data_IF_446995780158
#
_entry.id   IF_446995780158
#
_cell.length_a   1.000
_cell.length_b   1.000
_cell.length_c   1.000
_cell.angle_alpha   90.00
_cell.angle_beta   90.00
_cell.angle_gamma   90.00
#
_symmetry.space_group_name_H-M   'P 1'
#
loop_
_entity.id
_entity.type
_entity.pdbx_description
1 polymer ?
#
# COMPACT_ATOMS: atom_id res chain seq x y z
N UNK A 1 26.24 -4.62 10.40
CA UNK A 1 25.51 -5.69 11.52
C UNK A 1 24.89 -6.91 10.21
N UNK A 2 25.27 -7.95 10.41
CA UNK A 2 24.80 -9.01 9.34
C UNK A 2 23.58 -9.55 9.57
N UNK A 3 22.65 -9.52 8.73
CA UNK A 3 21.72 -10.31 8.73
C UNK A 3 21.45 -11.78 9.25
N UNK A 4 20.66 -11.97 9.79
CA UNK A 4 20.65 -13.69 10.50
C UNK A 4 19.48 -13.92 9.14
N UNK A 5 18.47 -13.51 8.49
CA UNK A 5 17.50 -14.54 7.93
C UNK A 5 17.06 -12.76 6.29
N UNK A 6 17.24 -12.98 5.78
CA UNK A 6 17.09 -11.75 4.20
C UNK A 6 15.93 -12.89 3.58
N UNK A 7 14.96 -11.40 3.83
CA UNK A 7 13.97 -11.63 2.73
C UNK A 7 13.27 -13.02 2.93
N UNK A 8 12.58 -13.56 4.04
CA UNK A 8 12.00 -14.88 4.30
C UNK A 8 10.84 -14.56 4.09
N UNK A 9 10.19 -15.74 2.53
CA UNK A 9 8.89 -15.68 2.61
C UNK A 9 8.37 -16.00 3.74
N UNK A 10 6.76 -15.80 3.95
CA UNK A 10 5.76 -16.19 4.77
C UNK A 10 4.43 -16.53 4.04
N UNK A 11 3.64 -17.41 4.04
CA UNK A 11 2.32 -17.75 3.68
C UNK A 11 1.47 -17.81 4.67
N UNK A 12 0.37 -17.06 4.21
CA UNK A 12 -1.39 -17.14 5.24
C UNK A 12 -1.44 -18.70 5.38
N UNK A 13 -1.77 -19.58 5.93
CA UNK A 13 -2.74 -20.46 5.61
C UNK A 13 -3.52 -20.79 7.25
N UNK A 14 -4.72 -20.74 7.32
CA UNK A 14 -5.64 -21.14 8.12
C UNK A 14 -5.58 -20.83 9.46
N UNK A 15 -5.59 -19.25 9.04
CA UNK A 15 -5.40 -18.35 10.42
C UNK A 15 -4.01 -18.05 10.73
N UNK A 16 -2.44 -18.77 10.56
CA UNK A 16 -1.18 -18.52 10.67
C UNK A 16 -0.45 -18.34 9.45
N UNK A 17 0.48 -17.27 9.79
CA UNK A 17 1.75 -16.99 8.85
C UNK A 17 2.63 -17.73 9.20
N UNK A 18 3.17 -18.43 8.34
CA UNK A 18 4.10 -19.78 8.28
C UNK A 18 5.27 -19.29 7.59
N UNK A 19 6.51 -19.15 8.12
CA UNK A 19 7.81 -19.03 6.99
C UNK A 19 8.18 -20.02 6.25
N UNK A 20 8.17 -20.04 4.84
CA UNK A 20 8.82 -20.96 4.20
C UNK A 20 10.05 -21.64 4.64
N UNK A 21 10.79 -21.27 5.65
CA UNK A 21 11.77 -22.32 6.30
C UNK A 21 11.84 -21.76 7.77
N UNK A 22 12.65 -22.61 8.55
CA UNK A 22 12.42 -22.11 10.02
C UNK A 22 13.54 -21.40 10.38
N UNK A 23 13.16 -20.78 11.29
CA UNK A 23 13.77 -19.37 11.25
C UNK A 23 14.31 -19.59 13.32
N UNK A 24 16.05 -19.25 13.25
CA UNK A 24 16.32 -19.83 14.61
C UNK A 24 16.67 -18.44 14.93
N UNK A 25 17.07 -18.71 16.23
CA UNK A 25 17.37 -17.32 17.03
C UNK A 25 19.34 -17.87 17.04
N UNK A 26 20.15 -16.26 16.53
CA UNK A 26 21.52 -16.62 16.50
C UNK A 26 22.12 -17.09 17.81
N UNK A 27 21.91 -16.92 19.17
CA UNK A 27 22.11 -17.18 20.32
C UNK A 27 21.22 -16.73 21.27
N UNK A 28 21.57 -16.98 22.65
CA UNK A 28 20.74 -16.73 23.92
C UNK A 28 20.21 -15.19 24.24
N UNK A 29 20.83 -14.81 23.71
CA UNK A 29 21.30 -12.98 24.75
C UNK A 29 21.29 -11.84 23.41
N UNK A 30 21.25 -12.03 22.45
CA UNK A 30 21.02 -10.97 21.33
C UNK A 30 20.27 -10.31 20.93
N UNK A 31 19.66 -9.42 20.99
CA UNK A 31 18.47 -8.94 20.74
C UNK A 31 18.55 -8.47 19.19
N UNK A 32 16.91 -8.76 18.74
CA UNK A 32 16.76 -8.63 17.11
C UNK A 32 15.90 -7.95 16.77
N UNK A 33 16.54 -7.23 15.64
CA UNK A 33 15.21 -6.31 15.06
C UNK A 33 14.16 -7.40 13.83
N UNK A 34 12.59 -7.09 13.92
CA UNK A 34 12.05 -7.81 12.76
C UNK A 34 11.66 -6.94 12.06
N UNK A 35 11.17 -7.04 10.84
CA UNK A 35 11.37 -6.23 9.82
C UNK A 35 10.03 -6.96 9.07
N UNK A 36 8.54 -6.59 8.51
CA UNK A 36 7.88 -6.93 7.73
C UNK A 36 7.42 -6.24 6.50
N UNK A 37 7.33 -7.02 5.56
CA UNK A 37 6.54 -5.91 4.44
C UNK A 37 5.62 -6.78 3.44
N UNK A 38 4.72 -6.53 3.05
CA UNK A 38 3.92 -6.97 1.78
C UNK A 38 3.68 -5.82 0.90
N UNK A 39 3.14 -6.36 -0.47
CA UNK A 39 3.20 -8.31 -0.93
C UNK A 39 4.87 -8.53 -0.91
N UNK A 40 5.14 -9.70 -1.09
CA UNK A 40 6.72 -10.09 -1.03
C UNK A 40 7.17 -10.21 -2.89
N UNK A 41 8.61 -9.60 -2.18
CA UNK A 41 8.94 -9.72 -4.13
C UNK A 41 10.47 -10.99 -3.44
N UNK A 42 10.75 -11.38 -4.28
CA UNK A 42 11.95 -11.85 -4.61
C UNK A 42 12.70 -11.30 -4.59
N UNK A 43 12.99 -10.28 -5.29
CA UNK A 43 14.17 -9.30 -5.29
C UNK A 43 14.07 -8.08 -4.64
N UNK A 44 15.09 -8.23 -3.04
CA UNK A 44 14.41 -7.30 -2.53
C UNK A 44 15.84 -5.98 -2.72
N UNK A 45 15.57 -4.66 -2.18
CA UNK A 45 16.58 -4.22 -1.96
C UNK A 45 16.03 -3.04 -0.70
N UNK A 46 17.21 -3.75 0.57
CA UNK A 46 16.25 -2.57 2.07
C UNK A 46 16.38 -1.37 1.80
N UNK A 47 17.10 -0.72 1.04
CA UNK A 47 17.04 0.69 1.13
C UNK A 47 16.21 1.74 0.14
N UNK A 48 15.88 0.88 -0.78
CA UNK A 48 15.07 1.54 -2.08
C UNK A 48 14.11 0.30 -2.58
N UNK A 49 13.23 0.02 -1.87
CA UNK A 49 12.86 -1.37 -2.74
C UNK A 49 11.70 -0.54 -3.13
N UNK A 50 11.71 -1.19 -4.89
CA UNK A 50 10.63 -0.70 -5.69
C UNK A 50 9.17 -1.04 -5.84
N UNK A 51 8.21 -0.64 -5.47
CA UNK A 51 6.91 -0.48 -5.51
C UNK A 51 5.91 0.55 -6.18
N UNK A 52 5.41 0.13 -7.13
CA UNK A 52 4.44 0.97 -7.85
C UNK A 52 2.77 0.46 -7.57
N UNK A 53 1.74 1.77 -7.30
CA UNK A 53 0.61 1.20 -7.60
C UNK A 53 -0.17 1.01 -8.74
N UNK A 54 -0.98 0.09 -9.24
CA UNK A 54 -2.02 0.20 -10.29
C UNK A 54 -2.43 1.32 -10.94
N UNK A 55 -2.14 1.98 -11.98
CA UNK A 55 -2.82 3.29 -12.74
C UNK A 55 -4.20 2.36 -13.15
N UNK A 56 -4.82 1.52 -13.17
CA UNK A 56 -6.17 0.99 -13.35
C UNK A 56 -6.31 0.18 -12.12
N UNK A 57 -6.98 1.02 -11.03
CA UNK A 57 -7.78 0.50 -9.98
C UNK A 57 -8.84 0.13 -10.08
N UNK A 58 -9.80 0.08 -11.44
CA UNK A 58 -11.42 -0.32 -11.26
C UNK A 58 -11.73 -1.58 -10.58
N UNK A 59 -10.59 -2.37 -10.26
CA UNK A 59 -11.25 -4.27 -9.78
C UNK A 59 -10.03 -3.72 -8.38
N UNK A 60 -11.23 -4.66 -7.57
CA UNK A 60 -10.88 -4.77 -5.77
C UNK A 60 -9.77 -5.49 -6.17
N UNK A 61 -9.25 -6.56 -6.99
CA UNK A 61 -7.52 -6.99 -7.03
C UNK A 61 -6.34 -5.90 -7.33
N UNK A 62 -6.97 -5.02 -8.55
CA UNK A 62 -5.76 -3.86 -8.73
C UNK A 62 -5.71 -3.26 -7.69
N UNK A 63 -6.96 -2.76 -6.86
CA UNK A 63 -6.82 -2.04 -5.54
C UNK A 63 -6.21 -2.40 -4.41
N UNK A 64 -6.21 -3.46 -3.98
CA UNK A 64 -5.54 -4.33 -2.98
C UNK A 64 -4.19 -4.40 -3.36
N UNK A 65 -3.72 -4.56 -4.49
CA UNK A 65 -2.35 -5.05 -4.90
C UNK A 65 -1.64 -3.44 -5.08
N UNK A 66 -2.35 -2.93 -5.21
CA UNK A 66 -1.87 -1.69 -4.76
C UNK A 66 -1.16 -0.57 -3.48
N UNK A 67 -1.82 -1.66 -2.40
CA UNK A 67 -1.56 -1.72 -0.83
C UNK A 67 -0.02 -2.07 -0.77
N UNK A 68 0.58 -0.95 0.48
CA UNK A 68 2.09 -1.69 0.97
C UNK A 68 1.65 -1.61 2.03
N UNK A 69 2.24 -2.71 3.21
CA UNK A 69 2.59 -2.56 4.62
C UNK A 69 3.75 -2.60 5.15
N UNK A 70 4.01 -2.46 5.89
CA UNK A 70 5.66 -2.23 6.79
C UNK A 70 4.94 -2.31 7.65
N UNK A 71 5.88 -2.84 8.77
CA UNK A 71 5.87 -3.00 10.23
C UNK A 71 7.47 -3.47 10.46
N UNK A 72 8.35 -2.78 12.23
CA UNK A 72 8.62 -3.05 12.80
C UNK A 72 8.57 -3.51 14.02
N UNK A 73 9.16 -4.59 14.66
CA UNK A 73 9.54 -5.32 16.36
C UNK A 73 11.20 -4.97 16.51
N UNK A 74 11.17 -4.27 17.29
CA UNK A 74 13.02 -4.07 17.57
C UNK A 74 13.31 -4.46 19.19
N UNK A 75 14.52 -4.77 19.13
CA UNK A 75 15.03 -5.05 20.38
C UNK A 75 13.98 -6.03 21.16
N UNK A 76 13.78 -7.51 20.04
CA UNK A 76 13.34 -8.55 20.52
C UNK A 76 14.32 -9.76 21.32
N UNK A 77 14.62 -10.09 22.43
CA UNK A 77 15.42 -11.00 23.13
C UNK A 77 14.95 -12.20 22.99
N UNK A 78 15.69 -13.06 22.78
CA UNK A 78 15.02 -14.87 22.09
C UNK A 78 14.07 -15.11 22.87
N UNK A 79 12.94 -15.98 22.62
CA UNK A 79 12.15 -16.18 23.17
C UNK A 79 11.01 -17.39 22.39
N UNK A 80 10.57 -18.09 22.94
CA UNK A 80 9.78 -19.56 22.50
C UNK A 80 8.09 -19.14 21.77
N UNK A 81 8.38 -17.93 22.59
CA UNK A 81 6.72 -17.76 21.97
C UNK A 81 7.04 -16.52 20.73
N UNK A 82 6.05 -16.72 19.97
CA UNK A 82 5.99 -15.98 18.57
C UNK A 82 6.25 -14.54 18.65
N UNK A 83 6.78 -13.99 18.02
CA UNK A 83 6.92 -12.60 18.19
C UNK A 83 6.09 -11.83 16.97
N UNK A 84 5.22 -10.89 17.86
CA UNK A 84 4.46 -9.80 17.19
C UNK A 84 4.96 -9.01 16.25
N UNK A 85 4.41 -8.81 14.96
CA UNK A 85 4.73 -7.70 14.02
C UNK A 85 3.71 -7.28 13.83
N UNK A 86 3.30 -5.91 14.25
CA UNK A 86 2.15 -5.00 13.30
C UNK A 86 2.44 -4.45 12.27
N UNK A 87 1.92 -4.74 11.15
CA UNK A 87 2.23 -3.84 9.70
C UNK A 87 0.77 -2.87 10.08
N UNK A 88 1.24 -1.44 8.97
CA UNK A 88 0.91 -0.55 8.55
C UNK A 88 0.53 -0.30 7.36
N UNK A 89 -0.38 0.05 6.49
CA UNK A 89 -0.38 0.95 5.83
C UNK A 89 0.45 1.96 5.54
N UNK A 90 1.61 1.78 4.26
CA UNK A 90 2.36 3.24 3.98
C UNK A 90 1.75 3.69 3.09
N UNK A 91 0.84 3.36 2.39
CA UNK A 91 0.50 4.48 1.31
C UNK A 91 -0.83 4.91 1.43
N UNK A 92 -1.05 5.92 0.88
CA UNK A 92 -2.41 6.79 0.99
C UNK A 92 -3.76 6.53 0.72
N UNK A 93 -4.97 6.40 0.65
CA UNK A 93 -5.87 6.04 0.18
C UNK A 93 -6.73 7.05 0.00
N UNK A 94 -7.33 7.32 -0.92
CA UNK A 94 -8.47 8.43 -1.48
C UNK A 94 -9.83 8.31 -1.97
N UNK A 95 -10.23 8.80 -0.60
CA UNK A 95 -11.63 8.54 -0.76
C UNK A 95 -12.79 9.64 -1.32
N UNK A 96 -13.48 9.14 -2.55
CA UNK A 96 -14.12 10.70 -3.62
C UNK A 96 -15.70 10.24 -3.47
N UNK A 97 -16.48 11.18 -3.25
CA UNK A 97 -17.87 11.11 -2.60
C UNK A 97 -18.66 12.03 -3.84
N UNK A 98 -19.40 11.69 -5.11
CA UNK A 98 -19.65 12.47 -5.34
C UNK A 98 -21.27 13.14 -5.55
N UNK A 99 -21.48 14.13 -5.93
CA UNK A 99 -22.76 14.79 -5.28
C UNK A 99 -23.52 15.28 -6.05
N UNK A 100 -25.05 15.07 -6.26
CA UNK A 100 -25.48 15.98 -7.82
C UNK A 100 -25.35 17.72 -7.24
N UNK A 101 -24.39 18.37 -8.47
CA UNK A 101 -24.47 19.61 -8.61
C UNK A 101 -25.81 20.70 -8.53
N UNK A 102 -25.66 22.13 -8.63
CA UNK A 102 -27.27 22.93 -9.66
C UNK A 102 -27.88 22.46 -10.83
N UNK A 103 -28.71 22.33 -10.80
CA UNK A 103 -29.17 21.97 -12.05
C UNK A 103 -29.46 20.72 -12.61
N UNK A 104 -29.11 19.25 -11.56
CA UNK A 104 -29.83 17.88 -11.88
C UNK A 104 -30.81 17.58 -10.80
N UNK A 105 -31.59 17.49 -11.41
CA UNK A 105 -33.17 16.58 -10.80
C UNK A 105 -32.35 14.95 -10.27
N UNK A 106 -33.03 14.95 -9.42
CA UNK A 106 -32.95 12.80 -9.05
C UNK A 106 -32.63 12.01 -9.88
N UNK A 107 -33.75 12.45 -11.27
CA UNK A 107 -34.05 11.48 -11.87
C UNK A 107 -32.46 11.86 -13.44
N UNK A 108 -32.46 12.98 -13.33
CA UNK A 108 -31.21 12.76 -13.89
C UNK A 108 -29.91 12.89 -13.92
N UNK A 109 -29.82 12.82 -12.36
CA UNK A 109 -28.24 12.78 -11.80
C UNK A 109 -28.17 11.01 -11.48
N UNK A 110 -29.17 10.25 -11.51
CA UNK A 110 -29.25 9.10 -11.48
C UNK A 110 -28.90 8.20 -12.66
N UNK A 111 -29.44 8.94 -13.73
CA UNK A 111 -29.20 8.14 -15.32
C UNK A 111 -28.02 9.32 -15.79
N UNK A 112 -27.13 9.87 -14.89
CA UNK A 112 -26.21 10.54 -15.73
C UNK A 112 -24.77 9.28 -15.84
N UNK A 113 -24.24 9.63 -16.41
CA UNK A 113 -22.69 8.83 -16.97
C UNK A 113 -21.87 9.11 -16.04
N UNK A 114 -21.26 8.76 -14.73
CA UNK A 114 -20.19 9.24 -14.37
C UNK A 114 -18.80 8.55 -14.32
N UNK A 115 -17.82 9.34 -14.77
CA UNK A 115 -16.58 8.90 -14.56
C UNK A 115 -15.30 9.47 -13.80
N UNK A 116 -14.91 9.06 -12.61
CA UNK A 116 -13.56 9.45 -11.83
C UNK A 116 -12.24 9.03 -12.63
N UNK A 117 -11.54 10.54 -12.63
CA UNK A 117 -10.10 9.90 -12.99
C UNK A 117 -9.64 10.87 -11.88
N UNK A 118 -8.59 9.93 -11.39
CA UNK A 118 -7.17 11.05 -10.47
C UNK A 118 -5.85 10.77 -11.62
N UNK A 119 -5.83 12.56 -11.24
CA UNK A 119 -4.39 12.88 -11.98
C UNK A 119 -3.36 13.64 -11.46
N UNK A 120 -2.60 13.58 -12.09
CA UNK A 120 -1.50 14.39 -11.88
C UNK A 120 -0.78 13.84 -10.58
N UNK A 121 -0.71 12.66 -10.12
CA UNK A 121 -0.13 11.75 -9.01
C UNK A 121 1.02 10.58 -10.01
N UNK A 122 2.11 10.50 -9.30
CA UNK A 122 3.23 9.50 -9.14
C UNK A 122 2.37 8.29 -8.66
N UNK A 123 3.05 7.47 -9.45
CA UNK A 123 2.32 6.23 -9.52
C UNK A 123 3.55 4.95 -8.67
N UNK A 124 4.89 5.37 -8.65
CA UNK A 124 6.11 4.35 -8.77
C UNK A 124 6.49 5.24 -7.29
N UNK A 125 7.19 4.26 -6.68
CA UNK A 125 7.49 4.43 -4.78
C UNK A 125 8.79 3.67 -5.23
N UNK A 126 10.69 4.35 -4.21
CA UNK A 126 10.98 3.64 -3.79
C UNK A 126 10.95 3.78 -2.11
N UNK A 127 10.74 2.33 -1.31
CA UNK A 127 10.56 2.22 -0.11
C UNK A 127 11.93 1.48 0.52
N UNK A 128 12.14 2.68 2.01
CA UNK A 128 13.06 2.40 2.29
C UNK A 128 12.44 1.09 3.67
N UNK A 129 12.93 -0.43 3.28
CA UNK A 129 12.36 -0.90 4.50
C UNK A 129 13.25 -1.10 5.99
N UNK A 130 14.01 -0.28 6.32
CA UNK A 130 14.74 -0.25 7.90
C UNK A 130 13.62 0.85 8.55
N UNK A 131 13.51 1.79 7.86
CA UNK A 131 12.28 2.90 8.32
C UNK A 131 10.85 2.95 7.92
N UNK A 132 10.32 2.35 6.96
CA UNK A 132 8.79 2.06 5.88
C UNK A 132 8.62 3.49 5.37
N UNK A 133 9.42 4.25 5.25
CA UNK A 133 9.48 5.85 4.13
C UNK A 133 9.40 5.33 2.90
N UNK A 134 8.37 5.82 2.09
CA UNK A 134 8.29 5.72 1.07
C UNK A 134 7.98 7.55 0.43
N UNK A 135 9.24 7.08 -0.91
CA UNK A 135 9.31 8.23 -1.67
C UNK A 135 9.16 8.19 -3.08
N UNK A 136 7.84 8.86 -3.69
CA UNK A 136 7.34 9.14 -4.91
C UNK A 136 8.37 9.15 -6.20
N UNK A 137 8.16 8.11 -6.89
CA UNK A 137 9.24 8.17 -7.87
C UNK A 137 8.55 8.56 -9.49
N UNK A 138 8.97 8.37 -10.51
CA UNK A 138 8.85 8.77 -11.93
C UNK A 138 7.96 9.40 -12.24
N UNK A 139 6.92 9.09 -13.18
CA UNK A 139 6.06 10.38 -13.85
C UNK A 139 4.81 10.55 -13.17
N UNK A 140 4.20 12.09 -13.20
CA UNK A 140 2.74 11.26 -13.22
C UNK A 140 1.73 11.08 -14.26
N UNK A 141 0.70 10.56 -13.38
CA UNK A 141 -0.07 9.84 -14.38
C UNK A 141 -1.36 9.82 -13.82
N UNK A 142 -2.16 9.42 -14.22
CA UNK A 142 -3.89 9.02 -14.02
C UNK A 142 -4.11 7.96 -13.54
N UNK A 143 -5.20 7.74 -12.80
CA UNK A 143 -5.86 6.62 -11.81
C UNK A 143 -6.97 6.60 -12.06
N UNK A 144 -7.37 5.43 -12.60
CA UNK A 144 -8.91 4.94 -12.39
C UNK A 144 -9.14 3.77 -11.27
N UNK A 145 -9.60 4.94 -10.29
CA UNK A 145 -10.27 4.61 -8.99
C UNK A 145 -11.33 3.14 -9.10
N UNK A 146 -11.07 2.71 -7.93
CA UNK A 146 -12.31 1.85 -7.65
C UNK A 146 -13.54 2.72 -7.20
N UNK A 147 -14.64 1.76 -8.08
CA UNK A 147 -16.09 2.23 -8.08
C UNK A 147 -16.65 1.13 -6.73
N UNK A 148 -17.10 2.12 -5.46
CA UNK A 148 -17.49 0.92 -4.51
C UNK A 148 -19.26 1.28 -4.31
N UNK A 149 -19.58 2.38 -4.67
CA UNK A 149 -21.15 2.18 -4.56
C UNK A 149 -21.35 3.53 -6.06
N UNK A 150 -22.41 3.98 -6.45
CA UNK A 150 -23.31 4.53 -7.52
C UNK A 150 -22.67 5.75 -7.43
N UNK A 151 -21.91 6.83 -5.93
CA UNK A 151 -21.20 7.61 -6.35
C UNK A 151 -20.02 7.64 -5.50
N UNK A 152 -19.87 6.72 -4.89
CA UNK A 152 -18.70 6.60 -4.05
C UNK A 152 -17.24 5.98 -4.80
N UNK A 153 -16.08 6.26 -4.75
CA UNK A 153 -14.89 5.72 -4.98
C UNK A 153 -13.59 5.63 -4.26
N UNK A 154 -12.80 4.65 -4.64
CA UNK A 154 -11.39 5.25 -3.88
C UNK A 154 -10.34 4.66 -4.75
N UNK A 155 -9.32 5.06 -4.00
CA UNK A 155 -8.04 4.65 -4.92
C UNK A 155 -6.47 4.31 -4.04
N UNK A 156 -5.61 3.75 -3.92
CA UNK A 156 -4.38 3.85 -3.57
C UNK A 156 -3.68 4.53 -4.31
N UNK A 157 -3.04 5.71 -3.31
CA UNK A 157 -1.88 6.63 -4.18
C UNK A 157 -0.57 6.08 -3.07
N UNK A 158 0.75 6.88 -3.74
CA UNK A 158 2.10 7.04 -3.33
C UNK A 158 1.39 8.46 -2.27
N UNK A 159 2.03 8.17 -1.33
CA UNK A 159 2.38 9.63 -0.56
C UNK A 159 3.30 10.42 -0.98
N UNK A 160 2.77 11.47 -1.58
CA UNK A 160 3.33 12.96 -2.31
C UNK A 160 3.01 14.29 -2.07
N UNK A 161 3.64 15.77 -2.30
CA UNK A 161 3.20 16.44 -2.41
C UNK A 161 2.51 16.73 -4.08
N UNK A 162 1.26 16.78 -3.67
CA UNK A 162 0.15 17.74 -4.82
C UNK A 162 0.03 19.15 -4.73
N UNK A 163 0.78 19.51 -5.71
CA UNK A 163 0.63 20.73 -6.20
C UNK A 163 -0.58 21.56 -6.46
N UNK A 164 -0.96 20.48 -7.34
CA UNK A 164 -2.49 21.65 -7.98
C UNK A 164 -3.72 20.99 -7.20
N UNK A 165 -3.95 20.52 -6.07
CA UNK A 165 -5.35 19.89 -5.52
C UNK A 165 -6.84 20.22 -6.35
N UNK A 166 -6.74 21.27 -7.02
CA UNK A 166 -8.32 21.34 -7.62
C UNK A 166 -8.17 20.44 -8.90
N UNK A 167 -7.13 20.21 -9.65
CA UNK A 167 -7.32 19.39 -10.66
C UNK A 167 -6.63 18.05 -10.41
N UNK A 168 -6.79 17.57 -9.27
CA UNK A 168 -6.23 15.82 -8.45
C UNK A 168 -7.32 14.83 -9.39
N UNK A 169 -8.73 15.58 -8.50
CA UNK A 169 -9.70 14.91 -9.03
C UNK A 169 -10.46 15.16 -10.04
N UNK A 170 -11.49 14.31 -11.08
CA UNK A 170 -12.02 15.13 -12.01
C UNK A 170 -12.90 14.27 -12.22
N UNK A 171 -14.14 14.75 -12.18
CA UNK A 171 -14.86 13.84 -12.11
C UNK A 171 -16.01 14.23 -14.11
N UNK A 172 -16.48 13.53 -15.02
CA UNK A 172 -17.10 13.62 -16.12
C UNK A 172 -18.78 12.82 -16.57
#
# INVERSE_FOLDING_TARGET
>A
QENQVDNMRFTYNSGTWNPYESIFWKDKNTATDFYAYYPYNESVNISAHPFSVNADQSTEENFWASDFLWGKTSNVLPTPLAVPIKTKHSFSRILVEIKAGKGFTDETWTNATKSIKIYSVQTSATIDLSTGVATATGNKEEIIPLKTSENNYQAMIVPQVVEDASRLVVAT
#
